data_IF_039219135167
#
_entry.id   IF_039219135167
#
_cell.length_a   1.000
_cell.length_b   1.000
_cell.length_c   1.000
_cell.angle_alpha   90.00
_cell.angle_beta   90.00
_cell.angle_gamma   90.00
#
_symmetry.space_group_name_H-M   'P 1'
#
loop_
_entity.id
_entity.type
_entity.pdbx_description
1 polymer ?
#
# COMPACT_ATOMS: atom_id res chain seq x y z
N UNK A 1 14.25 -17.82 -20.05
CA UNK A 1 13.75 -16.89 -20.44
C UNK A 1 14.28 -15.75 -20.83
N UNK A 2 14.49 -15.27 -21.72
CA UNK A 2 15.12 -14.04 -22.12
C UNK A 2 15.54 -12.30 -21.54
N UNK A 3 16.21 -11.78 -21.32
CA UNK A 3 15.98 -10.23 -20.71
C UNK A 3 14.80 -9.61 -21.15
N UNK A 4 14.32 -9.91 -22.32
CA UNK A 4 13.48 -8.88 -23.06
C UNK A 4 11.67 -9.30 -22.37
N UNK A 5 11.80 -10.57 -22.15
CA UNK A 5 10.12 -11.34 -21.62
C UNK A 5 10.16 -10.61 -20.05
N UNK A 6 11.39 -10.78 -19.25
CA UNK A 6 11.10 -9.95 -18.08
C UNK A 6 10.81 -8.68 -18.30
N UNK A 7 11.49 -7.79 -19.25
CA UNK A 7 10.92 -6.51 -18.91
C UNK A 7 9.68 -6.24 -19.84
N UNK A 8 9.43 -6.92 -20.29
CA UNK A 8 7.69 -6.35 -21.13
C UNK A 8 7.16 -7.31 -19.90
N UNK A 9 6.95 -8.03 -19.27
CA UNK A 9 6.31 -8.66 -18.02
C UNK A 9 5.82 -7.24 -17.22
N UNK A 10 7.55 -6.74 -16.65
CA UNK A 10 7.39 -5.49 -15.94
C UNK A 10 6.46 -4.38 -16.12
N UNK A 11 7.12 -4.23 -17.65
CA UNK A 11 6.47 -2.61 -18.66
C UNK A 11 4.39 -3.02 -18.15
N UNK A 12 4.45 -3.95 -19.03
CA UNK A 12 2.74 -4.29 -18.52
C UNK A 12 2.34 -4.66 -17.01
N UNK A 13 3.22 -4.53 -16.34
CA UNK A 13 2.92 -4.78 -14.67
C UNK A 13 2.09 -3.62 -13.92
N UNK A 14 3.62 -2.57 -14.57
CA UNK A 14 3.28 -1.83 -13.84
C UNK A 14 2.14 -0.34 -14.64
N UNK A 15 1.97 -0.93 -15.50
CA UNK A 15 0.64 -0.61 -16.70
C UNK A 15 -0.08 -0.76 -15.99
N UNK A 16 -0.58 -1.77 -15.80
CA UNK A 16 -1.61 -2.69 -15.19
C UNK A 16 -1.89 -1.46 -13.52
N UNK A 17 -1.14 -1.89 -12.56
CA UNK A 17 -1.11 -0.98 -11.78
C UNK A 17 -1.40 0.05 -11.87
N UNK A 18 -0.75 1.27 -12.36
CA UNK A 18 -0.93 2.65 -12.88
C UNK A 18 -2.74 3.19 -13.42
N UNK A 19 -3.09 1.89 -14.19
CA UNK A 19 -4.68 1.86 -14.55
C UNK A 19 -5.51 1.68 -13.60
N UNK A 20 -5.14 0.64 -12.62
CA UNK A 20 -6.08 -0.34 -11.88
C UNK A 20 -5.75 1.11 -10.55
N UNK A 21 -4.71 1.41 -9.74
CA UNK A 21 -4.67 2.95 -9.51
C UNK A 21 -5.77 4.14 -9.78
N UNK A 22 -5.53 4.79 -10.70
CA UNK A 22 -6.29 5.76 -11.25
C UNK A 22 -7.48 5.18 -11.66
N UNK A 23 -8.14 4.13 -11.83
CA UNK A 23 -9.73 3.63 -12.03
C UNK A 23 -10.26 3.70 -10.78
N UNK A 24 -9.46 3.08 -9.52
CA UNK A 24 -9.72 3.21 -8.16
C UNK A 24 -10.09 4.66 -7.24
N UNK A 25 -9.14 5.40 -8.08
CA UNK A 25 -8.88 6.83 -7.38
C UNK A 25 -10.34 7.68 -8.09
N UNK A 26 -10.58 7.82 -9.28
CA UNK A 26 -11.76 8.14 -9.80
C UNK A 26 -12.91 7.73 -9.56
N UNK A 27 -13.30 6.19 -9.14
CA UNK A 27 -14.51 5.35 -8.59
C UNK A 27 -14.32 6.06 -7.16
N UNK A 28 -13.20 6.07 -6.32
CA UNK A 28 -13.92 7.03 -4.81
C UNK A 28 -14.11 8.53 -4.70
N UNK A 29 -13.27 9.26 -5.77
CA UNK A 29 -13.85 10.59 -5.71
C UNK A 29 -14.95 10.83 -6.35
N UNK A 30 -15.40 10.41 -7.62
CA UNK A 30 -16.48 10.69 -8.69
C UNK A 30 -18.16 10.05 -8.05
N UNK A 31 -17.65 8.47 -7.97
CA UNK A 31 -18.41 7.37 -7.85
C UNK A 31 -19.51 7.80 -6.63
N UNK A 32 -20.84 7.97 -6.91
CA UNK A 32 -21.90 7.78 -5.30
C UNK A 32 -21.57 6.05 -3.98
N UNK A 33 -21.01 5.28 -4.97
CA UNK A 33 -20.20 4.28 -3.57
C UNK A 33 -19.09 4.65 -3.04
N UNK A 34 -18.44 5.78 -3.69
CA UNK A 34 -16.98 6.27 -2.98
C UNK A 34 -17.54 7.40 -2.00
N UNK A 35 -18.39 8.43 -2.47
CA UNK A 35 -19.32 9.08 -1.44
C UNK A 35 -20.08 8.49 -0.16
N UNK A 36 -20.71 6.99 -0.25
CA UNK A 36 -20.88 6.13 0.67
C UNK A 36 -19.85 5.97 1.36
N UNK A 37 -18.24 5.51 0.88
CA UNK A 37 -17.45 4.87 1.73
C UNK A 37 -16.71 5.86 2.41
N UNK A 38 -16.74 7.80 1.75
CA UNK A 38 -16.40 8.35 2.52
C UNK A 38 -17.16 9.10 3.98
N UNK A 39 -18.11 8.90 3.94
CA UNK A 39 -19.38 9.20 4.97
C UNK A 39 -19.16 7.93 5.63
N UNK A 40 -19.44 6.66 5.77
CA UNK A 40 -19.00 5.33 6.44
C UNK A 40 -17.76 5.28 7.21
N UNK A 41 -16.33 5.81 6.65
CA UNK A 41 -15.54 5.89 7.03
C UNK A 41 -15.83 6.75 7.96
N UNK A 42 -15.98 8.03 7.74
CA UNK A 42 -16.35 9.28 8.68
C UNK A 42 -17.14 8.82 10.55
N UNK A 43 -18.48 8.04 9.54
CA UNK A 43 -19.17 7.98 10.70
C UNK A 43 -20.05 6.70 10.32
N UNK A 44 -19.72 5.63 11.16
CA UNK A 44 -20.71 4.66 10.36
C UNK A 44 -22.07 4.61 11.13
N UNK A 45 -22.56 5.46 12.56
CA UNK A 45 -23.64 5.62 12.94
C UNK A 45 -24.44 6.69 12.19
N UNK A 46 -23.70 7.63 11.85
CA UNK A 46 -24.29 8.68 10.98
C UNK A 46 -24.83 8.22 9.21
N UNK A 47 -23.80 7.69 9.11
CA UNK A 47 -24.27 7.31 7.86
C UNK A 47 -25.51 6.07 7.76
N UNK A 48 -25.80 5.21 8.43
CA UNK A 48 -26.91 4.55 8.34
C UNK A 48 -28.23 5.21 9.06
N UNK A 49 -28.17 6.61 9.76
CA UNK A 49 -29.49 7.24 10.02
C UNK A 49 -29.34 8.28 8.79
N UNK A 50 -29.04 8.21 7.67
CA UNK A 50 -28.63 9.13 6.68
C UNK A 50 -29.02 7.97 5.62
N UNK A 51 -29.73 6.85 6.22
CA UNK A 51 -30.26 5.47 4.71
C UNK A 51 -29.09 5.03 4.37
N UNK A 52 -27.75 5.32 4.52
CA UNK A 52 -26.85 4.53 3.60
C UNK A 52 -26.44 3.63 4.54
N UNK A 53 -26.21 1.96 3.33
CA UNK A 53 -26.37 0.48 4.26
C UNK A 53 -25.21 0.32 4.34
N UNK A 54 -24.28 0.50 5.33
CA UNK A 54 -22.62 0.75 5.11
C UNK A 54 -22.35 -1.28 5.62
N UNK A 55 -23.56 -2.14 5.36
CA UNK A 55 -22.91 -3.34 5.43
C UNK A 55 -22.67 -3.66 4.06
N UNK A 56 -23.37 -3.28 3.35
CA UNK A 56 -23.09 -3.06 1.68
C UNK A 56 -21.67 -2.51 1.02
N UNK A 57 -21.62 -1.24 1.76
CA UNK A 57 -20.46 -0.64 1.39
C UNK A 57 -19.23 -1.33 1.64
N UNK A 58 -19.41 -1.69 3.02
CA UNK A 58 -18.22 -2.34 3.51
C UNK A 58 -17.75 -3.28 2.83
N UNK A 59 -19.00 -4.50 2.31
CA UNK A 59 -19.04 -5.83 1.37
C UNK A 59 -18.41 -5.71 0.38
N UNK A 60 -18.68 -4.70 -0.48
CA UNK A 60 -18.13 -4.43 -1.97
C UNK A 60 -16.58 -3.93 -1.32
N UNK A 61 -16.31 -3.27 -0.84
CA UNK A 61 -15.02 -2.71 -0.30
C UNK A 61 -13.92 -4.05 -0.70
N UNK A 62 -14.23 -5.04 0.43
CA UNK A 62 -13.81 -6.14 0.85
C UNK A 62 -13.39 -7.07 -0.50
N UNK A 63 -14.63 -7.01 -0.85
CA UNK A 63 -14.94 -7.64 -2.61
C UNK A 63 -13.36 -7.17 -3.59
N UNK A 64 -13.77 -5.79 -3.50
CA UNK A 64 -12.55 -4.96 -4.75
C UNK A 64 -11.23 -5.02 -3.75
N UNK A 65 -11.06 -5.18 -2.75
CA UNK A 65 -9.83 -5.34 -2.15
C UNK A 65 -9.19 -6.37 -2.29
N UNK A 66 -9.75 -7.33 -2.15
CA UNK A 66 -9.43 -8.71 -2.63
C UNK A 66 -9.19 -9.43 -3.56
N UNK A 67 -10.21 -8.50 -4.70
CA UNK A 67 -10.16 -8.62 -6.46
C UNK A 67 -8.40 -7.97 -6.88
N UNK A 68 -8.39 -7.22 -6.13
CA UNK A 68 -6.99 -6.17 -6.23
C UNK A 68 -5.71 -6.75 -6.17
N UNK A 69 -6.16 -7.73 -4.55
CA UNK A 69 -4.77 -8.39 -3.97
C UNK A 69 -4.62 -10.09 -4.56
N UNK A 70 -5.79 -10.64 -5.44
CA UNK A 70 -5.87 -11.38 -5.75
C UNK A 70 -5.03 -11.12 -7.50
N UNK A 71 -4.84 -9.92 -8.28
CA UNK A 71 -4.43 -9.47 -9.24
C UNK A 71 -2.95 -9.43 -8.76
N UNK A 72 -2.65 -8.82 -7.88
CA UNK A 72 -1.26 -8.72 -7.17
C UNK A 72 -0.55 -9.68 -7.33
N UNK A 73 -1.30 -11.03 -6.75
CA UNK A 73 -0.50 -11.95 -6.17
C UNK A 73 -0.07 -12.90 -7.72
N UNK A 74 -0.89 -13.08 -8.63
CA UNK A 74 -0.93 -13.51 -9.92
C UNK A 74 0.41 -12.60 -10.79
N UNK A 75 0.60 -11.60 -10.90
CA UNK A 75 1.54 -10.40 -11.38
C UNK A 75 2.81 -10.85 -10.60
N UNK A 76 2.71 -11.14 -9.42
CA UNK A 76 4.37 -11.20 -8.61
C UNK A 76 4.40 -12.62 -8.83
N UNK A 77 3.84 -13.41 -9.21
CA UNK A 77 3.81 -15.52 -9.21
C UNK A 77 4.30 -15.11 -10.98
N UNK A 78 3.87 -14.57 -11.64
CA UNK A 78 4.30 -14.35 -13.14
C UNK A 78 5.70 -14.24 -12.97
N UNK A 79 6.64 -13.25 -12.22
CA UNK A 79 8.01 -12.70 -12.37
C UNK A 79 9.05 -13.88 -11.82
N UNK A 80 8.41 -15.11 -11.73
CA UNK A 80 8.94 -16.46 -11.81
C UNK A 80 9.35 -17.06 -10.26
N UNK A 81 8.38 -16.26 -9.34
CA UNK A 81 8.70 -16.54 -7.75
C UNK A 81 7.92 -18.03 -7.37
N UNK A 82 8.22 -19.02 -6.85
CA UNK A 82 7.47 -19.83 -6.46
C UNK A 82 6.32 -19.86 -5.42
N UNK A 83 5.06 -20.55 -5.79
CA UNK A 83 4.14 -20.12 -5.17
C UNK A 83 3.72 -21.18 -4.04
N UNK A 84 4.16 -20.35 -2.80
CA UNK A 84 4.13 -21.11 -1.11
C UNK A 84 3.23 -20.37 -0.61
N UNK A 85 2.50 -21.43 0.39
CA UNK A 85 1.66 -20.55 1.14
C UNK A 85 1.92 -19.35 2.17
N UNK A 86 3.23 -18.98 2.44
CA UNK A 86 3.78 -18.15 2.61
C UNK A 86 4.23 -16.83 1.80
N UNK A 87 4.27 -17.05 0.60
CA UNK A 87 5.00 -16.26 -0.52
C UNK A 87 4.16 -14.37 -0.15
N UNK A 88 3.01 -14.32 -0.32
CA UNK A 88 2.19 -13.36 -0.28
C UNK A 88 2.62 -12.49 1.27
N UNK A 89 3.60 -13.16 2.66
CA UNK A 89 3.26 -12.93 4.04
C UNK A 89 4.51 -11.50 3.93
N UNK A 90 5.64 -11.41 3.24
CA UNK A 90 6.32 -10.18 3.06
C UNK A 90 5.60 -9.37 2.34
N UNK A 91 4.79 -9.09 1.31
CA UNK A 91 4.37 -7.98 0.63
C UNK A 91 3.26 -7.36 1.58
N UNK A 92 2.46 -8.55 2.20
CA UNK A 92 1.68 -7.76 2.98
C UNK A 92 2.23 -7.12 4.39
N UNK A 93 3.04 -7.45 4.56
CA UNK A 93 3.52 -6.62 5.98
C UNK A 93 3.94 -5.45 5.30
N UNK A 94 4.84 -5.12 3.92
CA UNK A 94 5.37 -4.11 3.56
C UNK A 94 4.26 -3.27 3.12
N UNK A 95 2.88 -3.79 2.57
CA UNK A 95 1.98 -2.70 2.25
C UNK A 95 1.21 -2.50 3.92
N UNK A 96 1.10 -3.15 4.81
CA UNK A 96 0.60 -2.65 5.86
C UNK A 96 1.46 -1.67 6.10
N UNK A 97 2.71 -1.60 6.27
CA UNK A 97 3.05 -0.42 6.98
C UNK A 97 3.35 0.83 6.05
N UNK A 98 3.67 0.81 4.66
CA UNK A 98 3.00 1.49 3.47
C UNK A 98 1.87 2.41 3.97
N UNK A 99 0.78 1.69 4.31
CA UNK A 99 -0.52 1.95 5.14
C UNK A 99 0.00 2.86 6.29
N UNK A 100 0.51 2.28 7.04
CA UNK A 100 0.71 3.21 8.27
C UNK A 100 1.84 4.55 7.82
N UNK A 101 2.85 4.05 7.22
CA UNK A 101 3.44 5.10 6.97
C UNK A 101 3.04 6.43 6.01
N UNK A 102 1.95 6.06 5.04
CA UNK A 102 1.48 6.97 4.48
C UNK A 102 0.70 7.89 5.33
N UNK A 103 -0.03 7.32 6.03
CA UNK A 103 -1.48 7.44 7.03
C UNK A 103 -2.82 7.35 6.37
N UNK A 104 -3.53 6.68 7.40
CA UNK A 104 -4.44 6.15 7.11
C UNK A 104 -6.09 6.76 6.53
N UNK A 105 -5.45 8.31 6.98
CA UNK A 105 -6.47 9.62 6.77
C UNK A 105 -6.46 9.83 5.28
N UNK A 106 -5.55 9.54 4.28
CA UNK A 106 -5.48 9.88 3.25
C UNK A 106 -5.26 8.80 2.48
N UNK A 107 -6.34 8.90 0.78
CA UNK A 107 -6.30 7.43 -0.03
C UNK A 107 -4.93 7.74 -0.69
N UNK A 108 -4.25 8.68 -0.55
CA UNK A 108 -2.72 8.65 -1.78
C UNK A 108 -1.77 8.22 -0.82
N UNK A 109 -1.81 8.21 0.24
CA UNK A 109 -0.63 7.94 1.47
C UNK A 109 -0.20 6.88 1.46
N UNK A 110 -1.05 5.55 1.16
CA UNK A 110 -0.68 4.20 1.42
C UNK A 110 0.03 3.86 -0.18
N UNK A 111 0.02 4.51 -1.06
CA UNK A 111 0.30 4.85 -2.34
C UNK A 111 1.76 5.46 -2.31
N UNK A 112 1.49 6.26 -2.12
CA UNK A 112 3.49 7.02 -1.86
C UNK A 112 3.81 6.57 -0.90
N UNK A 113 3.42 5.78 0.28
CA UNK A 113 4.13 4.61 1.29
C UNK A 113 4.93 3.54 0.70
N UNK A 114 4.47 2.99 -0.19
CA UNK A 114 4.44 1.57 -1.18
C UNK A 114 5.62 2.04 -2.27
N UNK A 115 5.33 2.96 -2.23
CA UNK A 115 7.15 3.92 -3.56
C UNK A 115 8.23 3.88 -2.66
N UNK A 116 8.15 4.80 -1.34
CA UNK A 116 9.00 5.10 -0.40
C UNK A 116 9.82 3.52 0.43
N UNK A 117 8.95 2.67 0.58
CA UNK A 117 9.36 1.70 1.10
C UNK A 117 10.60 1.11 0.34
N UNK A 118 10.35 0.72 -0.73
CA UNK A 118 11.41 -0.06 -1.67
C UNK A 118 12.41 0.91 -1.97
N UNK A 119 11.88 2.12 -2.16
CA UNK A 119 12.85 3.40 -2.14
C UNK A 119 14.14 3.29 -1.49
N UNK A 120 14.03 3.20 0.20
CA UNK A 120 14.57 3.21 1.47
C UNK A 120 15.46 1.81 1.17
N UNK A 121 14.56 1.18 1.26
CA UNK A 121 15.70 0.06 0.68
C UNK A 121 16.54 -0.84 -0.20
N UNK A 122 16.08 0.13 -1.29
CA UNK A 122 17.17 0.50 -2.23
C UNK A 122 18.52 1.24 -1.88
N UNK A 123 17.92 2.53 -1.19
CA UNK A 123 19.13 3.48 -0.97
C UNK A 123 19.83 2.93 0.19
N UNK A 124 19.76 2.08 1.11
CA UNK A 124 20.30 1.16 2.40
C UNK A 124 20.99 0.04 1.19
N UNK A 125 20.57 -0.23 0.66
CA UNK A 125 21.38 -1.51 -0.32
C UNK A 125 22.42 -0.88 -1.59
N UNK A 126 22.08 0.24 -1.21
CA UNK A 126 23.40 1.01 -2.24
C UNK A 126 24.62 1.28 -1.15
N UNK A 127 24.36 1.78 -0.21
CA UNK A 127 24.82 2.15 0.61
C UNK A 127 25.95 1.08 1.10
N UNK A 128 25.51 -0.03 1.18
CA UNK A 128 25.95 -1.88 1.26
C UNK A 128 27.48 -2.13 0.43
N UNK A 129 27.39 -1.35 -1.11
CA UNK A 129 28.21 -1.41 -1.72
C UNK A 129 29.56 -1.15 -1.07
N UNK A 130 29.38 -0.13 -0.56
CA UNK A 130 30.85 0.46 0.04
C UNK A 130 31.78 -0.50 0.74
N UNK A 131 32.60 -0.77 0.46
CA UNK A 131 33.50 -1.76 1.46
C UNK A 131 33.80 -1.60 3.38
N UNK A 132 33.34 -0.15 3.41
CA UNK A 132 33.55 0.21 4.92
C UNK A 132 31.77 -0.26 5.49
N UNK A 133 30.81 -0.70 4.93
CA UNK A 133 29.42 -0.87 5.68
C UNK A 133 28.58 -2.24 4.85
N UNK A 134 29.51 -3.00 4.28
CA UNK A 134 29.51 -4.71 3.77
C UNK A 134 28.48 -5.53 4.32
N UNK A 135 28.56 -5.07 6.12
CA UNK A 135 27.93 -5.96 6.92
C UNK A 135 26.62 -5.24 7.21
N UNK A 136 25.93 -4.19 6.40
CA UNK A 136 24.57 -3.68 6.39
C UNK A 136 24.09 -4.46 5.64
N UNK A 137 24.54 -4.82 4.24
CA UNK A 137 23.05 -5.36 3.27
C UNK A 137 22.56 -7.10 4.31
N UNK A 138 22.58 -7.35 5.33
CA UNK A 138 22.39 -8.37 6.01
C UNK A 138 21.31 -8.04 7.00
N UNK A 139 21.70 -6.35 6.92
CA UNK A 139 20.58 -6.03 8.24
C UNK A 139 19.55 -5.31 7.59
N UNK A 140 19.75 -5.25 5.93
CA UNK A 140 19.05 -4.18 5.24
C UNK A 140 17.71 -3.90 5.59
N UNK A 141 16.70 -5.17 5.84
CA UNK A 141 15.29 -4.69 6.68
C UNK A 141 14.99 -4.79 7.39
N UNK A 142 16.23 -5.02 8.70
CA UNK A 142 15.87 -4.34 9.99
C UNK A 142 15.83 -2.78 10.21
N UNK A 143 17.04 -2.14 9.33
CA UNK A 143 17.44 -0.57 9.36
C UNK A 143 16.38 0.24 8.48
N UNK A 144 15.64 -0.46 7.60
CA UNK A 144 14.40 -0.22 6.49
C UNK A 144 13.06 -0.15 7.87
N UNK A 145 13.22 -1.24 8.82
CA UNK A 145 11.71 -0.97 9.60
C UNK A 145 11.79 -0.15 10.74
N UNK A 146 13.40 -0.11 11.37
CA UNK A 146 13.90 1.12 12.56
C UNK A 146 13.38 2.26 12.14
N UNK A 147 14.05 2.91 10.69
CA UNK A 147 13.63 4.14 10.01
C UNK A 147 12.01 4.03 9.78
N UNK A 148 11.07 3.48 9.36
CA UNK A 148 9.91 3.27 9.76
C UNK A 148 9.93 3.84 11.09
N UNK A 149 9.98 2.92 12.15
CA UNK A 149 9.34 2.68 13.44
C UNK A 149 9.86 4.53 13.65
N UNK A 150 10.57 4.98 13.50
CA UNK A 150 11.26 6.43 14.00
C UNK A 150 10.25 7.48 13.75
N UNK A 151 9.99 7.08 12.03
CA UNK A 151 9.42 7.96 11.22
C UNK A 151 7.85 8.03 12.40
N UNK A 152 7.24 6.78 12.40
CA UNK A 152 5.74 7.00 13.26
C UNK A 152 5.86 7.45 14.17
N UNK A 153 6.82 7.36 14.98
CA UNK A 153 7.21 8.05 16.43
C UNK A 153 7.53 9.44 16.92
N UNK A 154 7.98 9.60 15.38
CA UNK A 154 8.30 11.48 15.15
C UNK A 154 6.64 11.85 14.82
N UNK A 155 5.50 11.20 13.77
CA UNK A 155 4.67 11.80 13.25
C UNK A 155 3.58 10.08 13.33
N UNK A 156 3.01 10.10 14.26
CA UNK A 156 2.04 8.79 14.62
C UNK A 156 0.57 9.23 13.22
N UNK A 157 0.50 10.00 12.96
CA UNK A 157 -0.35 10.35 12.01
C UNK A 157 0.17 9.63 10.49
N UNK A 158 1.01 9.21 10.37
CA UNK A 158 1.74 9.29 9.19
C UNK A 158 2.22 10.49 8.18
N UNK A 159 3.05 10.23 7.16
CA UNK A 159 3.53 11.06 6.70
C UNK A 159 2.22 12.19 5.77
N UNK A 160 1.44 11.94 5.32
CA UNK A 160 -0.11 12.63 5.24
C UNK A 160 -1.04 12.75 5.92
N UNK A 161 -1.25 12.51 7.11
CA UNK A 161 -2.18 12.44 8.00
C UNK A 161 -2.62 13.69 8.54
N UNK A 162 -3.62 13.63 8.67
CA UNK A 162 -4.50 14.73 8.76
C UNK A 162 -4.67 15.13 10.69
N UNK A 163 -4.48 15.95 11.29
CA UNK A 163 -4.57 15.95 12.94
C UNK A 163 -6.26 16.29 12.79
N UNK A 164 -7.06 14.81 13.51
CA UNK A 164 -8.18 14.95 14.29
C UNK A 164 -8.48 15.78 15.12
N UNK A 165 -8.49 17.13 14.68
CA UNK A 165 -9.23 17.63 15.77
C UNK A 165 -10.49 17.57 16.74
N UNK A 166 -10.13 16.78 17.82
CA UNK A 166 -11.24 16.65 18.65
C UNK A 166 -11.87 17.58 18.86
N UNK A 167 -13.05 18.61 18.41
CA UNK A 167 -13.77 19.12 18.75
C UNK A 167 -14.55 18.60 20.41
N UNK A 168 -14.16 18.95 20.95
CA UNK A 168 -15.13 18.59 22.43
C UNK A 168 -16.24 19.57 23.12
#
# INVERSE_FOLDING_TARGET
MGSEGLSNLLVIGATITVVLLATLFILLKYSKWGLGVRATASSEFTAELMGIDTHKITAISWAIACGIGALAAVMYAGGGTSISASFMTTIQVNAFLACILGGFSTFYGPVVGAVLIPLAASCVGFLANFPAFSGISRWQMVIVYVLLLIVILIKPEGLFGKKTVKKV
#
